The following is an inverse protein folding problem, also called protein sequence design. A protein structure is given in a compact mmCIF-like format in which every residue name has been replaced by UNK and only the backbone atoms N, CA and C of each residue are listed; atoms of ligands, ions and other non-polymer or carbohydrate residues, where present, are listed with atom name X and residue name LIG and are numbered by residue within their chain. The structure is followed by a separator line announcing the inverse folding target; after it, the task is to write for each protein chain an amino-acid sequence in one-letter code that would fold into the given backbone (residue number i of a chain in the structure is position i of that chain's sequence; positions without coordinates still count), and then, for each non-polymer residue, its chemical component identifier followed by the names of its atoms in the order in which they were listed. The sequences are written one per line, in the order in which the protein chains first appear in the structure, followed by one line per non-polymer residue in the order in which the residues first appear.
data_IF_006929585414
#
_entry.id   IF_006929585414
#
_cell.length_a   1.000
_cell.length_b   1.000
_cell.length_c   1.000
_cell.angle_alpha   90.00
_cell.angle_beta   90.00
_cell.angle_gamma   90.00
#
_symmetry.space_group_name_H-M   'P 1'
#
loop_
_entity.id
_entity.type
_entity.pdbx_description
1 polymer ?
#
# COMPACT_ATOMS: atom_id res chain seq x y z
N UNK A 1 41.69 -49.88 -29.24
CA UNK A 1 41.34 -48.73 -29.13
C UNK A 1 39.91 -47.76 -29.77
N UNK A 2 39.26 -48.72 -30.73
CA UNK A 2 37.81 -48.36 -31.58
C UNK A 2 36.75 -48.25 -30.25
N UNK A 3 36.70 -49.37 -29.24
CA UNK A 3 35.70 -49.59 -28.06
C UNK A 3 35.94 -48.38 -27.69
N UNK A 4 36.98 -47.65 -27.05
CA UNK A 4 37.20 -47.03 -26.14
C UNK A 4 37.09 -45.53 -26.14
N UNK A 5 37.35 -45.62 -27.82
CA UNK A 5 36.66 -44.13 -28.69
C UNK A 5 35.28 -43.95 -28.71
N UNK A 6 34.45 -45.14 -28.49
CA UNK A 6 33.24 -45.14 -28.83
C UNK A 6 32.34 -44.83 -27.04
N UNK A 7 33.02 -45.17 -26.27
CA UNK A 7 32.91 -44.85 -24.68
C UNK A 7 32.98 -43.46 -24.21
N UNK A 8 34.23 -42.68 -25.25
CA UNK A 8 34.61 -41.42 -24.50
C UNK A 8 33.08 -40.67 -25.15
N UNK A 9 32.87 -41.08 -26.70
CA UNK A 9 31.75 -40.15 -27.41
C UNK A 9 30.28 -40.43 -26.72
N UNK A 10 29.59 -41.64 -25.99
CA UNK A 10 29.07 -41.81 -25.40
C UNK A 10 28.72 -40.73 -24.02
N UNK A 11 30.08 -41.27 -23.39
CA UNK A 11 29.94 -39.98 -22.03
C UNK A 11 30.46 -38.89 -22.31
N UNK A 12 30.76 -38.41 -23.37
CA UNK A 12 30.97 -36.64 -23.89
C UNK A 12 29.18 -36.25 -24.35
N UNK A 13 28.42 -37.25 -24.98
CA UNK A 13 27.14 -36.68 -25.20
C UNK A 13 26.51 -36.82 -24.07
N UNK A 14 26.71 -38.01 -22.87
CA UNK A 14 25.80 -37.53 -21.61
C UNK A 14 26.01 -36.29 -21.17
N UNK A 15 26.78 -36.12 -20.93
CA UNK A 15 27.65 -34.91 -20.37
C UNK A 15 27.08 -33.38 -21.17
N UNK A 16 26.98 -33.61 -22.36
CA UNK A 16 25.92 -32.27 -23.00
C UNK A 16 24.33 -32.59 -23.11
N UNK A 17 23.90 -33.64 -22.25
CA UNK A 17 22.30 -33.59 -21.79
C UNK A 17 22.14 -33.18 -20.34
N UNK A 18 23.12 -33.12 -19.41
CA UNK A 18 23.06 -33.14 -18.40
C UNK A 18 22.96 -31.25 -17.94
N UNK A 19 22.70 -30.77 -19.10
CA UNK A 19 22.65 -29.01 -18.28
C UNK A 19 21.54 -28.81 -18.91
N UNK A 20 20.64 -28.75 -17.71
CA UNK A 20 19.24 -28.17 -17.57
C UNK A 20 19.67 -26.36 -17.40
N UNK A 21 19.91 -25.56 -18.43
CA UNK A 21 20.03 -24.68 -18.36
C UNK A 21 18.93 -24.17 -17.30
N UNK A 22 19.37 -23.58 -15.85
CA UNK A 22 18.17 -23.09 -14.93
C UNK A 22 18.58 -21.56 -15.42
N UNK A 23 17.51 -20.99 -16.52
CA UNK A 23 17.22 -19.63 -16.82
C UNK A 23 16.20 -19.53 -15.48
N UNK A 24 16.68 -19.09 -14.80
CA UNK A 24 16.14 -18.07 -13.66
C UNK A 24 16.51 -16.63 -14.31
N UNK A 25 15.47 -16.92 -15.01
CA UNK A 25 15.37 -15.21 -15.68
C UNK A 25 14.74 -14.57 -14.25
N UNK A 26 15.61 -13.40 -14.01
CA UNK A 26 14.80 -12.49 -12.76
C UNK A 26 13.48 -12.38 -12.91
N UNK A 27 12.55 -12.99 -11.79
CA UNK A 27 11.31 -12.91 -11.88
C UNK A 27 10.87 -11.62 -10.88
N UNK A 28 10.64 -10.43 -11.76
CA UNK A 28 10.13 -9.16 -11.37
C UNK A 28 9.05 -8.96 -10.74
N UNK A 29 9.52 -8.59 -9.24
CA UNK A 29 7.43 -9.03 -8.47
C UNK A 29 7.17 -7.87 -8.47
N UNK A 30 6.01 -7.71 -8.40
CA UNK A 30 5.58 -6.25 -7.98
C UNK A 30 6.11 -5.49 -6.72
N UNK A 31 6.19 -4.06 -7.03
CA UNK A 31 6.88 -3.14 -6.23
C UNK A 31 5.76 -2.22 -5.73
N UNK A 32 5.60 -2.61 -4.89
CA UNK A 32 4.74 -2.01 -3.73
C UNK A 32 4.93 -1.03 -2.97
N UNK A 33 4.38 0.12 -2.97
CA UNK A 33 4.87 1.79 -2.79
C UNK A 33 3.37 1.77 -1.61
N UNK A 34 3.63 2.38 -0.05
CA UNK A 34 2.23 2.72 0.54
C UNK A 34 2.89 3.91 1.65
N UNK A 35 2.56 5.12 1.62
CA UNK A 35 2.88 5.83 2.36
C UNK A 35 1.40 6.70 2.73
N UNK A 36 1.47 6.69 4.64
CA UNK A 36 0.54 7.11 4.98
C UNK A 36 1.14 7.76 6.01
N UNK A 37 0.34 9.54 6.41
CA UNK A 37 0.48 10.48 7.07
C UNK A 37 -0.53 11.10 7.63
N UNK A 38 -0.25 11.49 8.27
CA UNK A 38 -0.62 12.13 9.48
C UNK A 38 -0.11 13.60 9.98
N UNK A 39 -0.89 14.68 9.18
CA UNK A 39 -0.29 15.92 8.90
C UNK A 39 -0.75 17.01 10.34
N UNK A 40 -0.35 17.97 10.65
CA UNK A 40 -0.89 19.52 11.11
C UNK A 40 -1.11 20.06 9.91
N UNK A 41 -2.19 21.16 9.62
CA UNK A 41 -3.12 21.83 8.89
C UNK A 41 -1.98 23.06 8.48
N UNK A 42 -1.45 23.14 7.43
CA UNK A 42 -0.98 24.51 6.98
C UNK A 42 -1.86 25.46 7.46
N UNK A 43 -1.66 27.00 7.18
CA UNK A 43 -2.58 27.95 7.17
C UNK A 43 -3.65 28.23 6.12
N UNK A 44 -3.01 27.89 4.81
CA UNK A 44 -3.78 27.93 3.73
C UNK A 44 -5.11 26.66 3.87
N UNK A 45 -4.75 25.76 4.32
CA UNK A 45 -5.48 24.43 4.25
C UNK A 45 -6.67 24.51 5.15
N UNK A 46 -6.30 24.75 6.21
CA UNK A 46 -7.22 25.29 7.40
C UNK A 46 -8.39 26.84 6.97
N UNK A 47 -7.70 27.49 6.07
CA UNK A 47 -8.52 28.84 5.49
C UNK A 47 -9.23 28.05 4.87
N UNK A 48 -9.66 26.78 4.22
CA UNK A 48 -10.30 26.31 3.02
C UNK A 48 -11.34 25.18 3.92
N UNK A 49 -11.06 24.57 5.18
CA UNK A 49 -12.23 24.04 5.89
C UNK A 49 -13.70 24.50 6.28
N UNK A 50 -14.45 24.04 6.27
CA UNK A 50 -15.58 24.43 6.74
C UNK A 50 -15.47 23.97 8.29
N UNK A 51 -15.31 25.00 9.13
CA UNK A 51 -15.02 25.53 10.81
C UNK A 51 -16.88 25.67 11.03
N UNK A 52 -17.78 25.66 10.70
CA UNK A 52 -19.12 25.88 10.78
C UNK A 52 -19.54 25.24 11.93
N UNK A 53 -19.86 24.73 13.26
CA UNK A 53 -20.60 24.39 13.79
C UNK A 53 -19.62 23.97 15.17
N UNK A 54 -17.83 24.09 14.97
CA UNK A 54 -17.00 24.08 15.90
C UNK A 54 -17.16 25.75 16.70
N UNK A 55 -16.86 25.38 18.12
CA UNK A 55 -16.92 26.58 18.99
C UNK A 55 -15.45 27.03 19.19
N UNK A 56 -15.28 28.63 18.84
CA UNK A 56 -13.66 28.95 18.60
C UNK A 56 -12.55 28.17 17.95
N UNK A 57 -13.02 27.54 16.66
CA UNK A 57 -11.39 26.68 16.17
C UNK A 57 -10.41 27.23 15.76
N UNK A 58 -9.56 26.61 15.83
CA UNK A 58 -8.18 26.78 16.26
C UNK A 58 -7.42 25.34 14.98
N UNK A 59 -6.03 26.12 14.42
CA UNK A 59 -5.76 25.35 13.46
C UNK A 59 -5.20 24.03 14.03
N UNK A 60 -4.89 23.95 15.51
CA UNK A 60 -4.06 22.96 16.12
C UNK A 60 -5.11 21.61 16.18
N UNK A 61 -6.09 22.25 16.12
CA UNK A 61 -7.67 21.44 16.86
C UNK A 61 -7.47 20.18 15.83
N UNK A 62 -7.55 20.62 13.76
CA UNK A 62 -7.47 19.74 12.74
C UNK A 62 -6.20 19.00 12.30
N UNK A 63 -6.25 17.81 12.09
CA UNK A 63 -5.68 16.85 11.13
C UNK A 63 -5.71 16.58 10.15
N UNK A 64 -4.97 16.66 9.13
CA UNK A 64 -4.89 15.74 7.56
C UNK A 64 -4.58 14.34 7.56
N UNK A 65 -5.37 13.37 7.56
CA UNK A 65 -4.96 12.24 6.35
C UNK A 65 -4.16 12.32 5.12
N UNK A 66 -3.31 11.84 4.66
CA UNK A 66 -3.04 11.43 3.35
C UNK A 66 -2.89 10.31 3.45
N UNK A 67 -2.73 9.35 2.21
CA UNK A 67 -2.73 8.10 2.24
C UNK A 67 -2.21 7.56 0.38
N UNK A 68 -1.65 7.43 0.43
CA UNK A 68 -1.10 6.86 -1.38
C UNK A 68 -0.43 5.23 -1.16
N UNK A 69 -1.21 4.67 -2.42
CA UNK A 69 -0.59 3.39 -2.64
C UNK A 69 -0.29 3.47 -3.86
N UNK A 70 0.58 3.05 -4.37
CA UNK A 70 1.17 2.15 -5.59
C UNK A 70 1.82 1.04 -5.95
N UNK A 71 0.73 0.17 -6.67
CA UNK A 71 1.73 -1.20 -7.55
C UNK A 71 2.08 -1.18 -8.56
N UNK A 72 3.16 -1.22 -8.98
CA UNK A 72 3.90 -1.57 -10.09
C UNK A 72 4.07 -3.09 -10.82
N UNK A 73 4.27 -3.17 -11.80
CA UNK A 73 4.56 -4.64 -12.49
C UNK A 73 3.39 -5.83 -12.00
N UNK A 74 2.67 -5.04 -12.33
CA UNK A 74 1.37 -6.41 -11.69
C UNK A 74 0.85 -6.26 -13.05
N UNK A 75 -0.07 -7.53 -12.75
CA UNK A 75 -0.84 -7.98 -13.92
C UNK A 75 -2.59 -8.42 -13.16
N UNK A 76 -3.02 -8.53 -14.48
CA UNK A 76 -4.60 -8.52 -14.14
C UNK A 76 -5.21 -9.48 -13.38
N UNK A 77 -4.37 -10.65 -12.02
CA UNK A 77 -4.25 -11.35 -11.48
C UNK A 77 -4.47 -10.47 -9.66
N UNK A 78 -4.32 -9.19 -10.02
CA UNK A 78 -4.24 -8.45 -8.66
C UNK A 78 -5.55 -8.44 -7.90
N UNK A 79 -5.30 -8.75 -6.42
CA UNK A 79 -7.06 -8.07 -5.71
C UNK A 79 -6.22 -7.16 -4.73
N UNK A 80 -6.61 -6.02 -4.79
CA UNK A 80 -6.43 -4.78 -4.16
C UNK A 80 -7.90 -4.27 -3.08
N UNK A 81 -7.51 -4.64 -1.58
CA UNK A 81 -8.34 -4.31 -0.86
C UNK A 81 -8.17 -3.39 0.41
N UNK A 82 -8.54 -1.67 0.16
CA UNK A 82 -8.57 -1.29 0.80
C UNK A 82 -9.32 -0.24 1.72
N UNK A 83 -9.87 -0.18 2.57
CA UNK A 83 -10.94 0.20 3.89
C UNK A 83 -10.95 1.66 4.06
N UNK A 84 -11.88 1.92 3.72
CA UNK A 84 -12.58 3.21 4.16
C UNK A 84 -12.10 3.83 5.36
N UNK A 85 -10.61 4.90 5.10
CA UNK A 85 -10.19 5.48 6.37
C UNK A 85 -11.08 6.30 7.14
N UNK A 86 -11.75 6.98 6.39
CA UNK A 86 -12.72 7.85 6.87
C UNK A 86 -13.93 7.40 8.22
N UNK A 87 -14.08 6.44 7.44
CA UNK A 87 -15.19 5.37 8.09
C UNK A 87 -14.35 4.70 9.26
N UNK A 88 -13.31 4.43 9.23
CA UNK A 88 -12.68 4.39 10.76
C UNK A 88 -12.30 4.96 11.89
N UNK A 89 -12.08 6.27 11.37
CA UNK A 89 -11.83 7.62 11.92
C UNK A 89 -13.46 8.05 12.94
N UNK A 90 -14.74 7.84 12.03
CA UNK A 90 -15.95 8.16 12.00
C UNK A 90 -16.34 7.26 13.24
N UNK A 91 -16.02 5.80 13.13
CA UNK A 91 -16.59 4.52 13.43
C UNK A 91 -15.84 4.63 15.08
N UNK A 92 -14.64 4.53 15.10
CA UNK A 92 -13.90 4.23 16.35
C UNK A 92 -13.23 5.42 17.42
N UNK A 93 -13.25 6.98 16.84
CA UNK A 93 -13.03 8.11 17.43
C UNK A 93 -14.13 8.11 18.22
N UNK A 94 -15.61 9.12 17.18
CA UNK A 94 -16.05 9.25 17.13
C UNK A 94 -17.12 9.64 16.20
N UNK A 95 -18.68 9.97 16.22
CA UNK A 95 -19.52 10.03 14.92
C UNK A 95 -18.77 11.54 14.76
N UNK A 96 -18.82 11.98 13.58
CA UNK A 96 -18.76 12.93 12.73
C UNK A 96 -17.54 14.04 12.44
N UNK A 97 -16.55 13.71 13.23
CA UNK A 97 -15.38 14.52 13.26
C UNK A 97 -14.53 14.36 12.00
N UNK A 98 -14.94 13.85 10.94
CA UNK A 98 -14.53 13.60 9.46
C UNK A 98 -15.28 15.21 8.71
N UNK A 99 -14.47 16.06 8.48
CA UNK A 99 -15.06 17.07 7.61
C UNK A 99 -14.88 16.97 6.72
N UNK A 100 -14.26 16.67 5.90
CA UNK A 100 -14.16 16.33 3.98
C UNK A 100 -13.29 15.11 3.59
N UNK A 101 -13.34 14.49 3.11
CA UNK A 101 -12.84 13.38 2.51
C UNK A 101 -12.66 13.34 0.76
N UNK A 102 -11.52 13.14 0.17
CA UNK A 102 -11.38 13.07 -0.78
C UNK A 102 -10.52 11.70 -1.48
N UNK A 103 -10.58 11.33 -2.33
CA UNK A 103 -10.29 9.96 -2.70
C UNK A 103 -10.22 9.47 -4.36
N UNK A 104 -8.98 9.29 -4.87
CA UNK A 104 -9.07 8.81 -6.70
C UNK A 104 -8.38 7.15 -6.26
N UNK A 105 -9.13 6.43 -7.04
CA UNK A 105 -8.21 4.82 -7.65
C UNK A 105 -8.23 4.99 -8.79
N UNK A 106 -7.14 4.12 -9.31
CA UNK A 106 -6.72 3.54 -10.83
C UNK A 106 -6.32 2.33 -10.65
N UNK A 107 -7.46 1.84 -10.79
CA UNK A 107 -7.35 -0.20 -10.53
C UNK A 107 -7.18 -0.64 -12.23
N UNK A 108 -7.44 -0.41 -13.69
CA UNK A 108 -8.06 -0.57 -14.56
C UNK A 108 -7.06 -2.21 -14.95
N UNK A 109 -8.50 -3.10 -15.47
CA UNK A 109 -7.79 -4.38 -15.83
C UNK A 109 -6.71 -3.97 -17.34
N UNK A 110 -5.91 -4.44 -17.60
CA UNK A 110 -5.18 -4.45 -18.77
C UNK A 110 -3.88 -3.03 -18.43
N UNK A 111 -4.25 -2.26 -16.95
CA UNK A 111 -2.53 -1.74 -16.95
C UNK A 111 -1.88 -2.64 -15.87
N UNK A 112 -0.74 -2.42 -16.17
CA UNK A 112 0.50 -2.68 -15.15
C UNK A 112 0.54 -2.50 -14.16
N UNK A 113 -0.24 -1.35 -13.26
CA UNK A 113 -0.17 -0.60 -12.12
C UNK A 113 -1.39 -0.37 -11.68
N UNK A 114 -1.33 -0.63 -10.01
CA UNK A 114 -3.24 -0.06 -9.40
C UNK A 114 -1.67 1.71 -8.82
N UNK A 115 -3.42 2.63 -8.89
CA UNK A 115 -3.08 3.62 -7.99
C UNK A 115 -4.59 3.68 -6.62
N UNK A 116 -3.71 4.17 -5.73
CA UNK A 116 -5.02 4.53 -4.71
C UNK A 116 -4.48 5.75 -3.69
N UNK A 117 -5.42 6.79 -3.76
CA UNK A 117 -4.92 8.04 -3.17
C UNK A 117 -6.16 8.56 -2.47
N UNK A 118 -6.06 8.84 -1.17
CA UNK A 118 -7.46 9.45 -0.27
C UNK A 118 -6.65 9.94 0.65
N UNK A 119 -7.14 11.52 1.02
CA UNK A 119 -6.89 12.22 1.55
C UNK A 119 -8.40 12.91 2.82
N UNK A 120 -8.17 13.00 4.12
CA UNK A 120 -9.25 14.32 4.40
C UNK A 120 -8.49 14.62 5.49
N UNK A 121 -9.68 15.85 6.00
CA UNK A 121 -9.11 16.44 7.37
C UNK A 121 -10.31 16.06 8.73
N UNK A 122 -10.01 15.69 9.69
CA UNK A 122 -10.80 15.74 10.75
C UNK A 122 -10.09 16.20 12.20
N UNK A 123 -11.02 16.62 12.82
CA UNK A 123 -11.24 16.85 14.05
C UNK A 123 -10.59 16.36 15.46
N UNK A 124 -9.15 16.76 15.70
CA UNK A 124 -8.46 15.44 16.45
C UNK A 124 -8.16 16.30 17.89
N UNK A 125 -8.80 17.53 18.30
CA UNK A 125 -9.16 17.88 20.02
C UNK A 125 -9.53 16.53 20.48
N UNK A 126 -7.96 16.20 22.15
CA UNK A 126 -8.42 15.71 22.98
C UNK A 126 -8.01 14.14 22.32
N UNK A 127 -7.64 13.91 21.19
CA UNK A 127 -7.01 12.82 20.41
C UNK A 127 -5.30 13.06 20.72
N UNK A 128 -4.72 11.97 21.49
CA UNK A 128 -3.23 11.37 21.34
C UNK A 128 -2.89 10.93 20.52
N UNK A 129 -1.62 11.08 19.78
CA UNK A 129 -1.09 10.06 18.26
C UNK A 129 -1.36 8.64 18.62
N UNK A 130 -1.46 8.30 19.73
CA UNK A 130 -1.72 6.71 20.41
C UNK A 130 -2.51 6.18 19.79
N UNK A 131 -3.85 6.96 20.27
CA UNK A 131 -5.03 7.03 20.26
C UNK A 131 -5.79 6.88 18.69
N UNK A 132 -4.96 8.13 17.82
CA UNK A 132 -4.68 8.14 16.38
C UNK A 132 -4.55 6.61 15.72
N UNK A 133 -3.54 6.97 16.03
CA UNK A 133 -2.61 5.21 15.57
C UNK A 133 -3.70 4.06 15.69
N UNK A 134 -4.39 3.97 17.05
CA UNK A 134 -4.86 2.55 17.35
C UNK A 134 -6.07 2.54 16.77
N UNK A 135 -6.78 3.86 16.19
CA UNK A 135 -8.21 3.62 15.65
C UNK A 135 -7.86 3.00 13.72
N UNK A 136 -6.58 3.64 14.09
CA UNK A 136 -6.46 3.21 12.28
C UNK A 136 -5.40 1.76 12.77
N UNK A 137 -5.60 1.03 13.44
CA UNK A 137 -4.57 0.09 13.36
C UNK A 137 -5.64 -1.21 13.40
N UNK A 138 -7.01 -0.89 13.40
CA UNK A 138 -8.30 -1.83 13.72
C UNK A 138 -8.87 -2.34 12.10
N UNK A 139 -8.51 -1.78 10.98
CA UNK A 139 -8.15 -2.90 9.85
C UNK A 139 -6.47 -2.67 8.71
N UNK A 140 -6.98 -3.39 7.98
CA UNK A 140 -5.58 -3.98 7.40
C UNK A 140 -5.97 -3.72 6.07
N UNK A 141 -5.05 -2.94 4.65
CA UNK A 141 -4.97 -3.11 3.65
C UNK A 141 -4.42 -4.79 3.51
N UNK A 142 -5.41 -5.49 2.77
CA UNK A 142 -4.50 -6.78 1.57
C UNK A 142 -4.77 -6.46 0.40
N UNK A 143 -3.61 -7.10 -0.24
CA UNK A 143 -2.51 -7.43 -1.36
C UNK A 143 -2.86 -8.20 -2.14
N UNK A 144 -3.38 -8.87 -3.09
CA UNK A 144 -3.07 -10.54 -3.25
C UNK A 144 -2.79 -10.48 -5.08
N UNK A 145 -1.84 -11.20 -5.32
CA UNK A 145 -1.95 -11.52 -6.65
C UNK A 145 -1.38 -13.22 -7.03
N UNK A 146 -1.08 -13.37 -8.11
CA UNK A 146 -0.51 -14.51 -8.59
C UNK A 146 0.85 -14.27 -9.03
N UNK A 147 1.85 -14.50 -9.00
CA UNK A 147 3.12 -14.82 -9.27
C UNK A 147 3.57 -15.46 -10.53
N UNK A 148 4.43 -15.21 -11.02
CA UNK A 148 4.88 -15.64 -12.37
C UNK A 148 5.60 -17.28 -12.34
N UNK A 149 5.32 -17.59 -11.30
CA UNK A 149 5.53 -19.06 -10.88
C UNK A 149 4.20 -19.84 -10.53
N UNK A 150 2.89 -18.75 -10.67
CA UNK A 150 1.90 -19.79 -10.61
C UNK A 150 1.33 -19.60 -8.66
N UNK A 151 2.08 -18.88 -8.30
CA UNK A 151 2.08 -18.69 -6.37
C UNK A 151 1.19 -17.98 -6.49
N UNK A 152 0.40 -18.03 -5.54
CA UNK A 152 -0.19 -16.70 -5.21
C UNK A 152 0.01 -16.37 -3.73
N UNK A 153 0.25 -15.02 -4.12
CA UNK A 153 0.77 -14.18 -3.06
C UNK A 153 0.04 -13.07 -1.94
N UNK A 154 -0.47 -13.23 -0.79
CA UNK A 154 -1.37 -12.15 -0.10
C UNK A 154 -0.06 -11.55 0.61
N UNK A 155 -0.10 -10.18 0.78
CA UNK A 155 0.10 -9.33 1.57
C UNK A 155 -0.63 -8.63 2.49
N UNK A 156 -0.45 -8.64 3.95
CA UNK A 156 -1.55 -7.89 4.69
C UNK A 156 -0.80 -6.55 5.51
N UNK A 157 -1.07 -5.37 5.78
CA UNK A 157 -0.64 -4.09 6.35
C UNK A 157 -0.99 -3.36 7.31
N UNK A 158 -1.04 -3.44 8.47
CA UNK A 158 -1.99 -2.94 9.59
C UNK A 158 -1.46 -1.26 9.01
N UNK A 159 -2.35 -0.12 9.00
CA UNK A 159 -2.71 1.27 8.71
C UNK A 159 -1.88 2.02 10.25
N UNK A 160 -2.20 1.71 11.51
CA UNK A 160 -1.56 2.18 12.11
C UNK A 160 0.11 2.40 12.23
N UNK A 161 0.45 0.97 12.36
CA UNK A 161 2.11 0.81 12.06
C UNK A 161 2.87 2.15 11.04
N UNK A 162 2.01 2.03 9.54
CA UNK A 162 2.49 2.56 8.30
C UNK A 162 2.32 4.55 8.58
N UNK A 163 1.83 4.57 9.74
CA UNK A 163 1.34 6.12 9.76
C UNK A 163 2.24 7.02 10.32
N UNK A 164 3.31 7.88 9.63
CA UNK A 164 4.15 9.38 10.08
C UNK A 164 3.41 10.46 10.27
N UNK A 165 3.21 11.13 11.62
CA UNK A 165 3.07 11.69 11.92
C UNK A 165 3.58 13.16 11.49
N UNK A 166 3.43 14.28 10.96
CA UNK A 166 4.11 15.41 10.32
C UNK A 166 3.85 16.55 11.03
N UNK A 167 4.68 17.20 11.62
CA UNK A 167 4.06 18.78 11.81
C UNK A 167 4.80 19.67 10.88
N UNK A 168 3.31 20.35 9.91
CA UNK A 168 3.77 21.24 9.20
C UNK A 168 3.81 22.87 10.17
N UNK A 169 4.74 23.80 9.23
CA UNK A 169 4.98 24.96 10.02
C UNK A 169 3.26 26.20 9.62
#
# INVERSE_FOLDING_TARGET
MRKYLQICIFFLFLVLILIPVVACGKIQEPKLTIKAQISTLSKNEFNYIDTKGFDNPIRGEFRKFTFDFDMEHSDDSRKIDIPSFSDLVNKRIDNARVLHATGVEQDNKGENFAKYTTEFVFYSKGLSEDEIREAFSSDVITVSWIAKNGKHITKRFIIGDLIKFINKD
#
